data_IF_013742146182
#
_entry.id   IF_013742146182
#
_cell.length_a   1.000
_cell.length_b   1.000
_cell.length_c   1.000
_cell.angle_alpha   90.00
_cell.angle_beta   90.00
_cell.angle_gamma   90.00
#
_symmetry.space_group_name_H-M   'P 1'
#
loop_
_entity.id
_entity.type
_entity.pdbx_description
1 polymer ?
#
# COMPACT_ATOMS: atom_id res chain seq x y z
N UNK A 1 -5.09 41.15 -18.02
CA UNK A 1 -4.99 40.97 -15.78
C UNK A 1 -3.96 39.92 -15.94
N UNK A 2 -3.07 39.43 -16.94
CA UNK A 2 -2.43 38.81 -16.54
C UNK A 2 -0.62 38.90 -16.10
N UNK A 3 0.08 40.19 -15.59
CA UNK A 3 0.82 41.09 -15.00
C UNK A 3 0.52 40.80 -13.67
N UNK A 4 -0.97 40.70 -12.96
CA UNK A 4 -1.10 40.27 -11.55
C UNK A 4 -0.64 38.87 -11.22
N UNK A 5 -0.72 38.08 -11.91
CA UNK A 5 -0.88 36.52 -11.60
C UNK A 5 1.20 36.56 -11.35
N UNK A 6 1.61 37.44 -12.71
CA UNK A 6 3.18 37.16 -12.29
C UNK A 6 3.84 37.84 -11.41
N UNK A 7 2.83 38.72 -10.45
CA UNK A 7 3.54 39.58 -9.26
C UNK A 7 3.19 39.06 -8.08
N UNK A 8 2.29 37.88 -8.49
CA UNK A 8 1.91 37.06 -6.85
C UNK A 8 2.93 36.00 -6.85
N UNK A 9 3.31 35.35 -7.98
CA UNK A 9 4.44 34.46 -8.04
C UNK A 9 5.79 34.89 -8.07
N UNK A 10 5.87 35.99 -8.26
CA UNK A 10 7.63 36.47 -7.72
C UNK A 10 7.54 37.15 -5.83
N UNK A 11 6.27 37.23 -5.44
CA UNK A 11 6.12 37.60 -4.14
C UNK A 11 6.39 36.28 -3.26
N UNK A 12 5.73 34.94 -3.60
CA UNK A 12 5.95 33.85 -3.27
C UNK A 12 7.07 33.41 -3.23
N UNK A 13 7.72 33.40 -4.49
CA UNK A 13 9.12 33.28 -4.46
C UNK A 13 10.20 32.99 -3.37
N UNK A 14 9.67 35.09 -2.85
CA UNK A 14 10.89 35.74 -2.24
C UNK A 14 10.53 35.05 -0.80
N UNK A 15 9.32 34.43 -0.57
CA UNK A 15 9.11 34.34 1.03
C UNK A 15 9.64 32.76 0.93
N UNK A 16 9.91 31.83 0.17
CA UNK A 16 10.27 30.60 0.04
C UNK A 16 12.13 30.63 0.25
N UNK A 17 12.41 31.21 -0.91
CA UNK A 17 13.90 31.51 -0.38
C UNK A 17 14.69 32.07 1.35
N UNK A 18 13.55 31.99 2.03
CA UNK A 18 13.71 32.67 3.60
C UNK A 18 13.42 31.29 4.11
N UNK A 19 12.67 30.28 3.78
CA UNK A 19 12.37 28.84 4.73
C UNK A 19 13.12 27.56 3.87
N UNK A 20 13.99 27.51 2.68
CA UNK A 20 14.50 26.33 2.39
C UNK A 20 16.45 26.64 2.46
N UNK A 21 16.59 27.62 2.89
CA UNK A 21 18.09 27.89 3.31
C UNK A 21 18.61 26.80 4.52
N UNK A 22 17.58 25.93 5.06
CA UNK A 22 18.47 24.35 5.54
C UNK A 22 17.98 23.16 5.47
N UNK A 23 18.95 22.57 4.61
CA UNK A 23 19.10 21.25 4.21
C UNK A 23 18.57 21.38 2.88
N UNK A 24 19.18 20.62 1.93
CA UNK A 24 19.17 18.94 1.63
C UNK A 24 20.13 18.45 0.62
N UNK A 25 21.17 17.45 1.15
CA UNK A 25 22.00 16.91 0.24
C UNK A 25 21.15 15.61 -0.21
N UNK A 26 21.50 15.73 -1.63
CA UNK A 26 21.07 14.27 -2.47
C UNK A 26 21.21 14.79 -3.89
N UNK A 27 22.38 14.40 -4.34
CA UNK A 27 22.67 12.51 -4.73
C UNK A 27 21.91 12.61 -6.21
N UNK A 28 23.10 12.59 -7.41
CA UNK A 28 22.41 12.09 -8.86
C UNK A 28 23.76 10.93 -8.97
N UNK A 29 22.83 9.85 -8.89
CA UNK A 29 23.72 8.22 -10.03
C UNK A 29 23.44 8.57 -11.05
N UNK A 30 24.41 8.29 -11.75
CA UNK A 30 24.80 7.01 -12.89
C UNK A 30 23.62 6.59 -13.94
N UNK A 31 23.99 6.60 -15.28
CA UNK A 31 25.32 5.87 -16.25
C UNK A 31 24.16 5.62 -17.99
N UNK A 32 25.38 5.35 -18.35
CA UNK A 32 26.29 4.27 -19.28
C UNK A 32 27.29 6.00 -20.01
N UNK A 33 28.72 5.33 -20.39
CA UNK A 33 29.33 5.51 -21.86
C UNK A 33 30.06 3.59 -21.63
N UNK A 34 29.75 3.57 -22.88
CA UNK A 34 30.60 2.68 -23.14
C UNK A 34 31.91 2.49 -23.98
N UNK A 35 32.94 1.24 -23.31
CA UNK A 35 34.12 1.07 -24.22
C UNK A 35 35.40 1.48 -24.15
N UNK A 36 36.36 1.29 -23.34
CA UNK A 36 37.56 0.91 -23.78
C UNK A 36 38.51 -0.38 -22.86
N UNK A 37 39.22 -1.27 -22.95
CA UNK A 37 39.20 -2.32 -21.93
C UNK A 37 40.51 -2.32 -22.11
N UNK A 38 41.21 -1.85 -20.44
CA UNK A 38 42.94 -2.71 -20.30
C UNK A 38 42.88 -2.97 -19.15
N UNK A 39 42.93 -4.03 -19.26
CA UNK A 39 44.23 -5.16 -18.61
C UNK A 39 43.88 -5.05 -16.99
N UNK A 40 43.96 -6.08 -16.10
CA UNK A 40 43.84 -6.57 -15.21
C UNK A 40 45.23 -6.31 -14.55
N UNK A 41 45.50 -5.73 -12.68
CA UNK A 41 46.39 -6.44 -11.71
C UNK A 41 45.55 -6.14 -10.62
N UNK A 42 45.11 -7.52 -10.20
CA UNK A 42 44.49 -7.38 -8.48
C UNK A 42 45.39 -7.47 -7.28
N UNK A 43 45.53 -6.70 -6.61
CA UNK A 43 45.86 -6.79 -5.18
C UNK A 43 45.14 -6.30 -3.98
N UNK A 44 45.11 -6.67 -2.88
CA UNK A 44 43.70 -7.08 -1.87
C UNK A 44 43.97 -5.92 -0.65
N UNK A 45 43.16 -4.98 -1.03
CA UNK A 45 42.92 -4.42 0.20
C UNK A 45 41.62 -4.25 0.17
N UNK A 46 40.76 -4.88 2.07
CA UNK A 46 39.57 -4.42 2.14
C UNK A 46 38.90 -3.28 2.31
N UNK A 47 37.91 -2.86 1.57
CA UNK A 47 37.16 -1.96 0.98
C UNK A 47 35.99 -2.17 2.22
N UNK A 48 36.30 -1.09 3.33
CA UNK A 48 35.60 -0.85 4.09
C UNK A 48 34.36 0.15 3.09
N UNK A 49 33.00 0.03 3.05
CA UNK A 49 32.54 1.08 2.30
C UNK A 49 32.47 2.34 3.00
N UNK A 50 32.92 3.78 2.72
CA UNK A 50 33.32 4.70 2.68
C UNK A 50 31.79 5.16 2.73
N UNK A 51 31.09 6.21 3.36
CA UNK A 51 29.49 6.74 2.57
C UNK A 51 29.80 7.70 1.91
N UNK A 52 28.55 7.63 0.95
CA UNK A 52 29.46 8.94 0.15
C UNK A 52 29.08 10.31 0.69
N UNK A 53 29.19 10.15 2.00
CA UNK A 53 29.37 11.66 2.42
C UNK A 53 31.12 11.26 2.85
N UNK A 54 32.16 10.11 3.66
CA UNK A 54 33.06 10.30 3.80
C UNK A 54 34.03 10.70 2.41
N UNK A 55 33.75 10.33 1.59
CA UNK A 55 34.20 10.43 -0.02
C UNK A 55 33.67 12.28 -0.33
N UNK A 56 32.79 12.50 -0.18
CA UNK A 56 33.05 13.79 -0.16
C UNK A 56 33.77 14.89 0.64
N UNK A 57 33.55 14.86 1.33
CA UNK A 57 34.30 15.18 3.03
C UNK A 57 36.11 14.95 2.77
N UNK A 58 36.57 13.80 1.85
CA UNK A 58 37.68 13.60 1.52
C UNK A 58 38.11 14.67 0.44
N UNK A 59 36.97 14.92 -0.39
CA UNK A 59 37.19 15.16 -1.57
C UNK A 59 37.01 17.29 -1.42
N UNK A 60 36.33 17.48 -0.49
CA UNK A 60 36.62 18.65 -0.30
C UNK A 60 38.05 19.05 1.25
N UNK A 61 38.33 18.14 1.72
CA UNK A 61 39.53 18.42 2.16
C UNK A 61 40.85 18.98 0.89
N UNK A 62 41.33 17.65 0.42
CA UNK A 62 41.74 17.84 -0.68
C UNK A 62 41.91 19.12 -1.54
N UNK A 63 40.77 19.45 -1.76
CA UNK A 63 40.71 21.21 -2.44
C UNK A 63 40.43 21.84 -1.17
N UNK A 64 40.53 21.81 -0.18
CA UNK A 64 41.39 23.24 0.73
C UNK A 64 42.83 22.93 0.68
N UNK A 65 43.18 22.23 0.61
CA UNK A 65 44.91 21.73 0.53
C UNK A 65 45.18 22.22 -0.64
N UNK A 66 44.48 21.74 -2.10
CA UNK A 66 45.30 22.41 -3.11
C UNK A 66 44.95 24.22 -2.83
N UNK A 67 43.96 24.79 -2.58
CA UNK A 67 43.89 25.76 -2.51
C UNK A 67 44.68 26.82 -1.50
N UNK A 68 44.89 25.84 -0.10
CA UNK A 68 45.90 26.68 0.30
C UNK A 68 47.49 26.51 0.17
N UNK A 69 47.33 25.84 -0.87
CA UNK A 69 49.13 25.20 -1.50
C UNK A 69 49.03 26.59 -3.03
N UNK A 70 48.20 26.54 -3.45
CA UNK A 70 47.61 27.62 -4.20
C UNK A 70 47.88 29.11 -4.12
N UNK A 71 47.70 29.73 -2.33
CA UNK A 71 47.31 30.40 -2.25
C UNK A 71 49.00 31.16 -1.61
N UNK A 72 49.56 30.01 -0.42
CA UNK A 72 50.79 30.29 -0.31
C UNK A 72 52.08 30.38 -1.65
N UNK A 73 52.00 29.34 -2.54
CA UNK A 73 52.80 29.71 -3.83
C UNK A 73 52.32 31.39 -4.40
N UNK A 74 50.91 31.86 -4.18
CA UNK A 74 50.39 33.12 -4.43
C UNK A 74 51.45 34.07 -3.67
N UNK A 75 51.74 33.50 -2.59
CA UNK A 75 52.30 34.95 -0.99
C UNK A 75 54.05 34.40 -1.84
N UNK A 76 54.30 33.83 -2.25
CA UNK A 76 55.82 33.55 -2.68
C UNK A 76 55.88 34.70 -3.84
N UNK A 77 55.07 34.13 -5.11
CA UNK A 77 55.16 34.87 -6.25
C UNK A 77 55.20 36.81 -6.28
N UNK A 78 53.99 36.60 -5.16
CA UNK A 78 53.58 38.05 -4.50
C UNK A 78 54.24 39.11 -3.84
N UNK A 79 55.73 38.20 -3.06
CA UNK A 79 56.36 38.94 -1.90
C UNK A 79 55.26 39.44 -0.83
N UNK A 80 54.66 38.65 -0.52
CA UNK A 80 53.08 39.34 0.50
C UNK A 80 52.55 39.97 0.41
N UNK A 81 52.79 41.34 -1.04
CA UNK A 81 51.82 42.03 -1.57
C UNK A 81 50.67 41.89 -2.32
N UNK A 82 49.45 41.87 -1.59
CA UNK A 82 48.26 41.98 -2.63
C UNK A 82 48.17 42.28 -4.48
N UNK A 83 48.36 41.61 -5.18
CA UNK A 83 48.59 41.59 -6.69
C UNK A 83 47.12 42.56 -6.53
N UNK A 84 47.45 43.87 -7.57
CA UNK A 84 46.81 44.69 -7.41
C UNK A 84 45.16 44.67 -8.44
N UNK A 85 44.09 44.23 -7.96
CA UNK A 85 42.91 43.75 -8.69
C UNK A 85 42.75 44.26 -9.95
N UNK A 86 43.61 43.82 -10.97
CA UNK A 86 43.04 44.40 -12.35
C UNK A 86 41.48 44.37 -12.52
N UNK A 87 40.97 45.52 -12.47
CA UNK A 87 39.42 45.60 -13.04
C UNK A 87 39.00 46.03 -14.29
N UNK A 88 39.15 44.34 -14.54
CA UNK A 88 38.94 43.59 -16.47
C UNK A 88 37.89 44.75 -16.68
N UNK A 89 38.69 45.35 -17.91
CA UNK A 89 37.75 46.36 -18.66
C UNK A 89 36.17 46.25 -19.17
N UNK A 90 35.08 46.44 -18.62
CA UNK A 90 34.05 45.36 -18.34
C UNK A 90 33.11 44.56 -17.40
N UNK A 91 33.92 44.99 -15.95
CA UNK A 91 33.49 44.31 -14.82
C UNK A 91 33.09 45.13 -13.79
N UNK A 92 32.47 45.21 -12.51
CA UNK A 92 32.38 45.92 -11.69
C UNK A 92 33.14 45.66 -10.70
N UNK A 93 33.12 46.29 -9.21
CA UNK A 93 34.10 46.69 -8.23
C UNK A 93 33.83 45.12 -7.90
N UNK A 94 32.98 44.48 -7.97
CA UNK A 94 32.05 42.81 -7.42
C UNK A 94 32.53 41.90 -7.95
N UNK A 95 33.03 42.04 -9.54
CA UNK A 95 33.77 41.18 -10.54
C UNK A 95 32.43 40.77 -11.53
N UNK A 96 31.22 41.52 -11.02
CA UNK A 96 30.03 41.15 -12.21
C UNK A 96 29.99 41.78 -13.54
N UNK A 97 30.19 41.09 -14.84
CA UNK A 97 30.47 42.15 -15.89
C UNK A 97 29.41 43.45 -16.16
N UNK A 98 29.51 44.10 -16.44
CA UNK A 98 28.88 45.65 -16.60
C UNK A 98 27.84 45.70 -17.34
N UNK A 99 28.10 44.94 -18.70
CA UNK A 99 26.89 44.43 -19.81
C UNK A 99 26.81 42.86 -19.50
N UNK A 100 25.33 42.75 -19.53
CA UNK A 100 24.85 41.01 -19.81
C UNK A 100 25.26 40.85 -21.33
N UNK A 101 26.28 39.68 -21.53
CA UNK A 101 25.77 38.80 -22.51
C UNK A 101 24.96 37.92 -23.06
N UNK A 102 24.93 37.64 -24.56
CA UNK A 102 23.70 36.65 -24.46
C UNK A 102 23.69 35.06 -24.08
N UNK A 103 24.63 34.97 -23.43
CA UNK A 103 24.94 33.51 -22.99
C UNK A 103 24.52 33.80 -21.45
N UNK A 104 24.57 35.11 -20.65
CA UNK A 104 24.06 35.10 -19.32
C UNK A 104 22.10 35.29 -19.39
N UNK A 105 21.77 35.28 -20.83
CA UNK A 105 20.29 35.15 -20.93
C UNK A 105 19.56 33.95 -20.98
N UNK A 106 20.97 33.23 -21.87
CA UNK A 106 20.59 31.21 -21.55
C UNK A 106 20.75 30.96 -20.82
N UNK A 107 21.48 31.34 -19.39
CA UNK A 107 21.85 30.71 -18.13
C UNK A 107 20.48 30.95 -17.77
N UNK A 108 20.09 32.14 -17.83
CA UNK A 108 18.73 32.33 -16.53
C UNK A 108 17.89 31.47 -16.99
N UNK A 109 17.56 31.86 -18.79
CA UNK A 109 16.23 30.92 -19.59
C UNK A 109 16.86 29.15 -18.72
N UNK A 110 17.80 28.58 -19.11
CA UNK A 110 18.36 27.66 -18.23
C UNK A 110 17.88 27.22 -17.08
N UNK A 111 17.89 28.20 -16.19
CA UNK A 111 17.61 28.06 -14.62
C UNK A 111 16.69 28.36 -14.50
N UNK A 112 15.28 28.75 -15.45
CA UNK A 112 14.24 28.65 -15.35
C UNK A 112 13.43 27.50 -15.60
N UNK A 113 14.23 27.16 -16.56
CA UNK A 113 13.27 25.73 -17.51
C UNK A 113 13.89 24.42 -16.36
N UNK A 114 14.67 24.19 -15.99
CA UNK A 114 15.39 23.67 -14.34
C UNK A 114 14.32 23.41 -13.74
N UNK A 115 14.37 24.51 -12.68
CA UNK A 115 12.93 25.01 -12.03
C UNK A 115 11.43 24.63 -12.12
N UNK A 116 11.37 24.52 -13.69
CA UNK A 116 9.88 24.29 -14.18
C UNK A 116 9.72 22.58 -14.13
N UNK A 117 10.88 22.06 -14.62
CA UNK A 117 11.13 20.39 -14.69
C UNK A 117 11.50 20.06 -14.02
N UNK A 118 12.08 20.87 -12.54
CA UNK A 118 11.94 20.19 -11.17
C UNK A 118 10.15 20.00 -10.69
N UNK A 119 9.64 20.99 -10.64
CA UNK A 119 8.40 21.12 -10.39
C UNK A 119 7.16 19.91 -11.16
N UNK A 120 8.09 19.95 -12.56
CA UNK A 120 6.83 19.31 -13.15
C UNK A 120 7.13 17.60 -12.68
N UNK A 121 8.33 17.36 -12.53
CA UNK A 121 8.99 15.99 -11.90
C UNK A 121 7.69 15.58 -10.97
N UNK A 122 8.01 16.64 -9.80
CA UNK A 122 7.09 16.72 -8.24
C UNK A 122 5.42 16.64 -8.61
N UNK A 123 5.11 17.72 -8.99
CA UNK A 123 3.80 17.35 -9.37
C UNK A 123 3.43 16.09 -10.03
N UNK A 124 3.88 15.85 -11.58
CA UNK A 124 3.50 14.27 -11.51
C UNK A 124 3.70 13.13 -10.85
N UNK A 125 5.39 13.20 -10.01
CA UNK A 125 5.10 12.07 -9.24
C UNK A 125 3.91 12.00 -8.01
N UNK A 126 4.05 13.37 -7.44
CA UNK A 126 2.78 13.15 -6.91
C UNK A 126 1.07 12.91 -7.13
N UNK A 127 0.75 13.31 -8.47
CA UNK A 127 -0.32 12.86 -9.38
C UNK A 127 -0.66 11.30 -9.42
N UNK A 128 0.58 10.41 -9.70
CA UNK A 128 0.58 9.27 -9.59
C UNK A 128 0.59 8.69 -9.07
N UNK A 129 1.34 9.12 -7.54
CA UNK A 129 1.08 8.77 -5.97
C UNK A 129 -0.51 8.43 -5.45
N UNK A 130 -1.18 10.17 -5.59
CA UNK A 130 -2.71 10.00 -5.58
C UNK A 130 -3.35 9.02 -6.14
N UNK A 131 -3.18 8.68 -7.76
CA UNK A 131 -3.63 7.52 -8.43
C UNK A 131 -3.67 6.35 -7.84
N UNK A 132 -2.22 6.16 -7.65
CA UNK A 132 -2.39 4.90 -7.59
C UNK A 132 -2.80 4.42 -5.96
N UNK A 133 -2.45 5.05 -4.88
CA UNK A 133 -3.83 5.06 -3.50
C UNK A 133 -5.19 4.92 -3.71
N UNK A 134 -5.60 5.64 -4.57
CA UNK A 134 -6.60 5.93 -5.06
C UNK A 134 -7.85 4.48 -5.89
N UNK A 135 -6.92 4.23 -6.67
CA UNK A 135 -7.14 2.77 -7.37
C UNK A 135 -7.20 1.49 -6.16
N UNK A 136 -6.09 1.57 -5.27
CA UNK A 136 -6.44 0.65 -3.94
C UNK A 136 -7.05 0.63 -3.11
N UNK A 137 -7.42 1.83 -3.08
CA UNK A 137 -8.72 1.73 -1.95
C UNK A 137 -9.86 1.42 -3.14
N UNK A 138 -9.95 1.69 -3.93
CA UNK A 138 -11.16 0.80 -4.53
C UNK A 138 -11.35 -0.06 -4.95
N UNK A 139 -9.90 -0.95 -4.99
CA UNK A 139 -10.15 -2.07 -4.93
C UNK A 139 -10.34 -3.06 -3.81
N UNK A 140 -9.72 -2.73 -2.43
CA UNK A 140 -10.25 -2.91 -1.85
C UNK A 140 -11.53 -2.55 -1.08
N UNK A 141 -12.34 -1.71 -1.41
CA UNK A 141 -14.01 -1.26 -1.56
C UNK A 141 -14.60 -2.66 -2.01
N UNK A 142 -14.26 -2.90 -3.41
CA UNK A 142 -14.42 -4.41 -4.23
C UNK A 142 -14.67 -5.31 -3.67
N UNK A 143 -13.21 -5.78 -3.24
CA UNK A 143 -12.84 -6.89 -2.37
C UNK A 143 -13.63 -6.90 -0.90
N UNK A 144 -13.90 -6.21 -0.42
CA UNK A 144 -14.95 -6.20 1.02
C UNK A 144 -16.72 -6.75 0.49
N UNK A 145 -16.96 -5.56 -0.74
CA UNK A 145 -18.40 -5.93 -1.41
C UNK A 145 -18.39 -7.63 -1.76
N UNK A 146 -17.57 -8.18 -2.33
CA UNK A 146 -17.43 -9.42 -2.92
C UNK A 146 -17.42 -10.17 -1.90
N UNK A 147 -16.72 -10.11 -0.53
CA UNK A 147 -16.63 -10.77 0.62
C UNK A 147 -17.79 -10.81 1.13
N UNK A 148 -18.59 -9.64 1.21
CA UNK A 148 -20.19 -9.56 2.09
C UNK A 148 -20.53 -10.35 1.00
N UNK A 149 -20.88 -10.02 -0.17
CA UNK A 149 -21.99 -11.17 -0.99
C UNK A 149 -21.73 -11.87 -1.21
N UNK A 150 -20.68 -12.90 -1.22
CA UNK A 150 -20.29 -14.42 -0.60
C UNK A 150 -20.83 -14.74 0.27
N UNK A 151 -20.51 -13.96 1.92
CA UNK A 151 -21.29 -14.49 3.38
C UNK A 151 -22.99 -14.34 3.26
N UNK A 152 -23.54 -13.30 2.70
CA UNK A 152 -25.00 -12.76 2.38
C UNK A 152 -25.51 -14.08 1.76
N UNK A 153 -24.70 -14.70 0.15
CA UNK A 153 -25.23 -16.17 -0.47
C UNK A 153 -24.82 -16.98 0.78
N UNK A 154 -23.94 -17.34 1.42
CA UNK A 154 -23.77 -18.21 2.17
C UNK A 154 -24.94 -18.66 3.27
N UNK A 155 -25.27 -17.11 4.06
CA UNK A 155 -26.56 -16.83 4.71
C UNK A 155 -27.79 -17.62 4.41
N UNK A 156 -28.13 -17.40 2.80
CA UNK A 156 -29.39 -17.42 2.34
C UNK A 156 -29.65 -19.29 1.48
N UNK A 157 -28.29 -19.96 1.80
CA UNK A 157 -27.95 -21.00 1.65
C UNK A 157 -28.44 -22.07 2.71
N UNK A 158 -27.94 -21.28 3.97
CA UNK A 158 -28.33 -21.65 5.19
C UNK A 158 -29.47 -21.76 5.77
N UNK A 159 -30.15 -20.87 5.78
CA UNK A 159 -31.66 -20.64 5.46
C UNK A 159 -32.52 -22.09 4.69
N UNK A 160 -31.91 -22.22 3.16
CA UNK A 160 -32.71 -23.14 2.57
C UNK A 160 -32.49 -24.19 3.03
N UNK A 161 -31.83 -24.26 3.22
CA UNK A 161 -31.10 -26.14 4.68
C UNK A 161 -32.13 -26.44 5.48
N UNK A 162 -32.18 -25.60 6.35
CA UNK A 162 -33.48 -24.72 7.49
C UNK A 162 -34.56 -25.27 7.17
N UNK A 163 -35.27 -24.38 6.00
CA UNK A 163 -36.75 -24.45 5.43
C UNK A 163 -36.63 -26.24 4.97
N UNK A 164 -35.60 -26.74 4.31
CA UNK A 164 -36.31 -27.77 3.75
C UNK A 164 -35.65 -29.41 4.76
N UNK A 165 -35.05 -29.04 5.89
CA UNK A 165 -34.90 -29.73 7.05
C UNK A 165 -36.70 -29.77 7.61
N UNK A 166 -37.46 -28.30 7.71
CA UNK A 166 -38.43 -28.45 8.63
C UNK A 166 -39.37 -28.85 7.70
N UNK A 167 -39.19 -28.54 6.27
CA UNK A 167 -40.74 -29.20 5.33
C UNK A 167 -40.16 -31.08 5.51
N UNK A 168 -38.83 -31.14 5.54
CA UNK A 168 -39.07 -33.01 5.69
C UNK A 168 -39.53 -33.56 6.94
N UNK A 169 -39.26 -33.13 8.31
CA UNK A 169 -39.51 -33.01 9.37
C UNK A 169 -41.03 -33.07 9.35
N UNK A 170 -41.69 -32.13 9.16
CA UNK A 170 -43.20 -31.77 8.86
C UNK A 170 -43.91 -32.99 8.44
N UNK A 171 -43.25 -33.51 6.83
CA UNK A 171 -43.45 -34.71 6.82
C UNK A 171 -43.32 -36.14 6.86
N UNK A 172 -42.75 -36.13 7.61
CA UNK A 172 -41.92 -37.55 9.01
C UNK A 172 -43.03 -37.54 9.86
N UNK A 173 -43.09 -36.40 10.53
CA UNK A 173 -44.15 -36.82 11.36
C UNK A 173 -45.34 -36.71 11.22
N UNK A 174 -46.29 -36.70 10.13
CA UNK A 174 -47.23 -36.88 9.58
C UNK A 174 -47.59 -38.22 8.90
N UNK A 175 -46.27 -38.66 8.26
CA UNK A 175 -46.08 -40.18 7.88
C UNK A 175 -45.87 -41.11 9.22
N UNK A 176 -45.17 -40.59 10.58
CA UNK A 176 -44.96 -41.18 11.98
C UNK A 176 -46.55 -41.15 12.32
N UNK A 177 -47.07 -40.03 12.26
CA UNK A 177 -48.79 -40.34 12.53
C UNK A 177 -49.61 -40.98 12.25
N UNK A 178 -49.37 -41.16 11.38
CA UNK A 178 -49.85 -42.11 10.56
C UNK A 178 -49.93 -43.78 10.32
N UNK A 179 -48.41 -44.08 10.71
CA UNK A 179 -47.75 -45.42 10.98
C UNK A 179 -48.58 -46.06 12.35
N UNK A 180 -48.62 -44.39 13.45
CA UNK A 180 -48.72 -44.85 15.01
C UNK A 180 -50.33 -44.89 15.57
N UNK A 181 -51.28 -44.28 14.08
CA UNK A 181 -53.14 -44.56 14.19
C UNK A 181 -52.48 -45.72 14.23
N UNK A 182 -52.19 -46.61 12.66
CA UNK A 182 -52.22 -48.14 12.15
C UNK A 182 -51.77 -48.74 13.56
N UNK A 183 -50.89 -48.34 14.37
CA UNK A 183 -50.37 -49.22 15.08
C UNK A 183 -51.03 -49.55 16.72
N UNK A 184 -51.88 -48.26 16.62
CA UNK A 184 -53.07 -48.14 17.55
C UNK A 184 -54.42 -49.23 17.08
N UNK A 185 -54.39 -49.39 16.08
CA UNK A 185 -55.57 -49.83 15.68
C UNK A 185 -55.04 -51.61 15.87
N UNK A 186 -53.87 -51.77 15.09
CA UNK A 186 -53.75 -53.58 15.32
C UNK A 186 -53.96 -53.95 17.01
N UNK A 187 -53.23 -52.73 17.22
CA UNK A 187 -53.28 -53.27 19.48
C UNK A 187 -54.23 -53.35 19.55
N UNK A 188 -55.31 -52.65 19.66
CA UNK A 188 -56.85 -52.46 20.22
C UNK A 188 -57.39 -53.59 19.17
N UNK A 189 -57.17 -54.21 17.97
CA UNK A 189 -58.12 -55.26 17.22
C UNK A 189 -57.50 -56.55 18.36
N UNK A 190 -56.38 -57.03 18.41
CA UNK A 190 -55.58 -57.72 19.50
C UNK A 190 -55.66 -57.48 20.73
N UNK A 191 -56.03 -56.47 21.59
CA UNK A 191 -56.99 -56.75 22.61
C UNK A 191 -58.19 -57.03 23.21
N UNK A 192 -58.89 -56.96 21.91
CA UNK A 192 -60.41 -57.46 21.57
C UNK A 192 -60.29 -59.07 21.29
N UNK A 193 -59.75 -59.38 20.54
CA UNK A 193 -59.45 -61.38 20.62
C UNK A 193 -58.84 -61.52 21.70
N UNK A 194 -57.94 -60.57 22.04
CA UNK A 194 -57.61 -61.72 23.85
C UNK A 194 -58.92 -61.59 24.66
N UNK A 195 -59.34 -60.35 24.96
CA UNK A 195 -60.34 -60.43 25.95
C UNK A 195 -61.61 -61.41 25.23
N UNK A 196 -61.98 -61.60 24.13
CA UNK A 196 -63.11 -62.41 23.68
C UNK A 196 -62.38 -63.93 23.95
N UNK A 197 -61.55 -64.06 23.71
CA UNK A 197 -60.81 -65.62 24.10
C UNK A 197 -60.38 -65.84 25.61
N UNK A 198 -60.05 -64.68 26.65
CA UNK A 198 -60.42 -64.85 27.60
C UNK A 198 -61.90 -65.30 28.69
N UNK A 199 -62.88 -64.59 27.74
CA UNK A 199 -64.49 -64.63 27.73
C UNK A 199 -64.58 -65.77 28.11
N UNK A 200 -64.23 -66.38 26.21
CA UNK A 200 -64.66 -67.92 25.96
C UNK A 200 -63.94 -69.17 27.13
N UNK A 201 -62.79 -69.08 27.38
CA UNK A 201 -62.21 -69.74 28.75
C UNK A 201 -62.65 -69.79 29.82
N UNK A 202 -63.73 -68.73 30.46
CA UNK A 202 -64.03 -68.60 31.26
C UNK A 202 -65.53 -68.98 31.20
N UNK A 203 -66.36 -69.07 30.09
CA UNK A 203 -67.34 -69.58 30.16
C UNK A 203 -67.20 -71.14 30.14
N UNK A 204 -66.16 -71.49 29.56
CA UNK A 204 -66.11 -73.29 29.26
C UNK A 204 -65.77 -73.85 30.74
N UNK A 205 -65.19 -72.57 31.81
CA UNK A 205 -64.66 -72.90 33.19
C UNK A 205 -65.94 -72.83 34.35
N UNK A 206 -67.00 -72.06 33.93
CA UNK A 206 -68.48 -71.37 34.40
C UNK A 206 -69.36 -72.51 34.77
N UNK A 207 -69.30 -73.52 33.33
CA UNK A 207 -70.36 -74.64 33.21
C UNK A 207 -70.15 -75.90 33.74
N UNK A 208 -69.11 -75.62 34.79
CA UNK A 208 -68.63 -77.11 35.23
C UNK A 208 -69.35 -76.89 36.83
N UNK A 209 -70.33 -76.24 37.24
CA UNK A 209 -70.81 -76.42 38.38
C UNK A 209 -72.15 -76.51 38.51
N UNK A 210 -72.45 -77.89 38.40
CA UNK A 210 -73.91 -78.45 38.74
C UNK A 210 -74.31 -78.75 39.94
N UNK A 211 -76.10 -77.85 39.92
CA UNK A 211 -77.02 -77.72 40.90
C UNK A 211 -77.37 -79.10 41.18
N UNK A 212 -76.88 -79.67 42.66
CA UNK A 212 -77.15 -80.63 42.96
C UNK A 212 -77.96 -79.91 43.95
N UNK A 213 -79.45 -80.19 43.63
CA UNK A 213 -80.46 -79.67 44.60
C UNK A 213 -80.67 -80.82 45.36
N UNK A 214 -80.74 -80.62 46.83
CA UNK A 214 -81.80 -80.68 47.64
C UNK A 214 -81.50 -79.73 49.19
#
# INVERSE_FOLDING_TARGET
MANARLKIARQAGKRRRRSDAQSVDEALTEVPSETSAEKYQESPTNEQFASAHDVRDVLHEAFREKKLALEERLQELTMGKMLHKMQEPGYDVNGYRLKRAHHDFLLQEMEWMAADFAQERKWRMKSARTLSVSLAEDEAKRRLAARIGRDVKKFWTKIDKIISYKVKLQADELRKAAMDKHLKQLVSQTERYASALAMAFQDALGTEEPKTSM
#
